data_IF_402099105610
#
_entry.id   IF_402099105610
#
_cell.length_a   1.000
_cell.length_b   1.000
_cell.length_c   1.000
_cell.angle_alpha   90.00
_cell.angle_beta   90.00
_cell.angle_gamma   90.00
#
_symmetry.space_group_name_H-M   'P 1'
#
loop_
_entity.id
_entity.type
_entity.pdbx_description
1 polymer ?
#
# COMPACT_ATOMS: atom_id res chain seq x y z
N UNK A 1 41.45 -17.35 -0.14
CA UNK A 1 40.27 -17.76 0.65
C UNK A 1 39.93 -17.57 1.83
N UNK A 2 39.90 -16.73 2.38
CA UNK A 2 39.30 -16.75 3.87
C UNK A 2 38.20 -16.60 4.46
N UNK A 3 37.17 -17.64 4.39
CA UNK A 3 35.97 -17.88 4.80
C UNK A 3 35.77 -16.97 5.85
N UNK A 4 34.64 -15.85 6.08
CA UNK A 4 34.15 -14.92 7.25
C UNK A 4 32.92 -15.42 7.76
N UNK A 5 33.13 -16.27 8.63
CA UNK A 5 32.55 -17.05 9.54
C UNK A 5 31.99 -16.13 10.26
N UNK A 6 30.36 -15.38 10.39
CA UNK A 6 30.18 -14.73 11.27
C UNK A 6 29.44 -15.44 12.19
N UNK A 7 30.03 -15.54 13.58
CA UNK A 7 29.24 -16.38 14.25
C UNK A 7 27.84 -16.12 14.51
N UNK A 8 27.06 -16.92 14.68
CA UNK A 8 25.35 -17.31 14.85
C UNK A 8 24.56 -15.99 16.29
N UNK A 9 26.09 -16.05 16.79
CA UNK A 9 25.13 -16.00 18.62
C UNK A 9 25.55 -14.14 18.32
N UNK A 10 26.21 -13.76 16.98
CA UNK A 10 26.54 -12.40 17.29
C UNK A 10 25.17 -11.63 15.84
N UNK A 11 24.50 -12.63 15.06
CA UNK A 11 23.35 -12.18 14.27
C UNK A 11 22.47 -11.85 15.54
N UNK A 12 21.86 -13.17 16.06
CA UNK A 12 20.83 -13.46 16.95
C UNK A 12 20.60 -11.89 17.74
N UNK A 13 21.65 -11.14 18.35
CA UNK A 13 21.93 -10.37 19.09
C UNK A 13 21.86 -8.93 18.50
N UNK A 14 22.37 -8.87 17.05
CA UNK A 14 21.86 -7.68 15.86
C UNK A 14 20.49 -7.92 15.91
N UNK A 15 19.73 -9.10 15.51
CA UNK A 15 18.62 -9.05 15.25
C UNK A 15 17.71 -8.77 16.54
N UNK A 16 17.96 -8.98 17.63
CA UNK A 16 17.47 -8.71 18.96
C UNK A 16 17.52 -6.56 19.36
N UNK A 17 18.29 -6.39 18.87
CA UNK A 17 18.58 -5.03 18.95
C UNK A 17 17.82 -4.33 18.01
N UNK A 18 17.42 -4.71 16.90
CA UNK A 18 16.66 -4.08 15.51
C UNK A 18 15.08 -4.36 16.00
N UNK A 19 15.14 -5.67 16.43
CA UNK A 19 13.67 -5.74 16.98
C UNK A 19 13.17 -4.79 18.11
N UNK A 20 14.18 -4.67 19.33
CA UNK A 20 13.99 -3.73 20.38
C UNK A 20 14.16 -2.66 19.59
N UNK A 21 14.49 -1.83 18.74
CA UNK A 21 14.36 -0.31 18.45
C UNK A 21 13.46 0.30 17.68
N UNK A 22 12.64 -1.18 16.74
CA UNK A 22 11.53 -0.94 16.07
C UNK A 22 10.28 -1.17 17.40
N UNK A 23 10.27 -2.00 17.99
CA UNK A 23 9.50 -1.83 19.39
C UNK A 23 9.06 -0.52 19.59
N UNK A 24 10.51 0.15 20.09
CA UNK A 24 10.76 1.32 20.53
C UNK A 24 10.05 2.44 19.95
N UNK A 25 10.54 2.30 18.59
CA UNK A 25 9.39 3.26 17.45
C UNK A 25 8.02 3.01 17.69
N UNK A 26 7.24 2.20 17.62
CA UNK A 26 6.19 1.60 17.64
C UNK A 26 5.66 2.23 18.72
N UNK A 27 5.58 2.27 20.18
CA UNK A 27 5.71 2.99 21.54
C UNK A 27 5.65 4.00 21.25
N UNK A 28 6.68 5.21 20.48
CA UNK A 28 6.50 5.92 20.68
C UNK A 28 5.29 6.83 19.21
N UNK A 29 5.22 5.74 18.49
CA UNK A 29 4.22 6.32 18.08
C UNK A 29 2.44 5.85 18.17
N UNK A 30 2.35 5.27 18.87
CA UNK A 30 1.05 4.66 19.82
C UNK A 30 0.86 5.88 20.72
N UNK A 31 2.00 6.33 21.46
CA UNK A 31 1.82 7.79 22.23
C UNK A 31 1.08 8.48 21.71
N UNK A 32 1.93 9.41 20.80
CA UNK A 32 1.89 9.91 19.64
C UNK A 32 0.14 10.16 19.41
N UNK A 33 -0.33 8.75 18.79
CA UNK A 33 -1.46 8.48 18.47
C UNK A 33 -2.29 8.37 19.76
N UNK A 34 -1.98 8.30 21.15
CA UNK A 34 -2.61 9.24 21.73
C UNK A 34 -3.01 10.26 22.28
N UNK A 35 -2.43 10.85 22.22
CA UNK A 35 -1.94 12.42 22.73
C UNK A 35 -3.52 13.13 21.79
N UNK A 36 -2.97 12.68 20.24
CA UNK A 36 -3.69 13.32 19.23
C UNK A 36 -5.16 12.88 18.95
N UNK A 37 -5.31 11.88 19.60
CA UNK A 37 -6.79 11.28 19.85
C UNK A 37 -7.70 11.87 21.24
N UNK A 38 -6.32 12.31 22.15
CA UNK A 38 -6.90 12.78 23.68
C UNK A 38 -7.27 14.56 23.03
N UNK A 39 -6.57 14.94 22.10
CA UNK A 39 -7.04 16.32 22.04
C UNK A 39 -8.08 16.60 20.93
N UNK A 40 -8.60 15.30 20.47
CA UNK A 40 -9.93 15.26 19.94
C UNK A 40 -9.66 15.44 18.48
N UNK A 41 -8.48 15.43 18.06
CA UNK A 41 -7.73 15.06 16.63
C UNK A 41 -8.63 13.97 15.88
N UNK A 42 -9.47 13.85 14.41
CA UNK A 42 -9.80 13.28 13.69
C UNK A 42 -9.74 12.70 12.31
N UNK A 43 -8.94 11.78 12.09
CA UNK A 43 -8.28 11.91 10.80
C UNK A 43 -9.78 12.37 10.10
N UNK A 44 -9.52 13.20 8.73
CA UNK A 44 -10.19 13.76 7.78
C UNK A 44 -9.77 12.65 6.53
N UNK A 45 -10.55 11.60 6.25
CA UNK A 45 -10.33 10.64 5.10
C UNK A 45 -11.42 11.63 3.60
N UNK A 46 -10.29 11.46 3.00
CA UNK A 46 -10.84 12.61 1.51
C UNK A 46 -11.31 11.73 0.82
N UNK A 47 -12.05 11.25 -0.34
CA UNK A 47 -11.97 10.55 -1.76
C UNK A 47 -11.36 11.51 -2.16
N UNK A 48 -10.63 10.85 -3.77
CA UNK A 48 -9.79 11.47 -4.51
C UNK A 48 -10.38 12.63 -5.13
N UNK A 49 -11.64 12.74 -5.43
CA UNK A 49 -12.40 14.15 -5.63
C UNK A 49 -11.95 15.15 -4.71
N UNK A 50 -12.26 15.00 -3.11
CA UNK A 50 -12.13 15.93 -2.24
C UNK A 50 -10.69 15.96 -1.92
N UNK A 51 -10.12 15.30 -2.85
CA UNK A 51 -8.33 15.25 -2.33
C UNK A 51 -7.55 16.07 -3.73
N UNK A 52 -8.47 16.07 -4.85
CA UNK A 52 -8.31 16.96 -6.11
C UNK A 52 -8.43 18.66 -5.60
N UNK A 53 -9.87 18.61 -5.34
CA UNK A 53 -10.16 20.21 -4.74
C UNK A 53 -9.02 20.51 -3.79
N UNK A 54 -8.69 19.58 -2.80
CA UNK A 54 -7.63 20.57 -1.95
C UNK A 54 -7.01 20.92 -2.71
N UNK A 55 -6.43 20.29 -3.81
CA UNK A 55 -5.11 20.59 -4.50
C UNK A 55 -5.26 20.80 -6.02
N UNK A 56 -5.74 21.52 -6.40
CA UNK A 56 -6.27 21.92 -7.57
C UNK A 56 -5.11 22.24 -8.83
N UNK A 57 -3.87 22.47 -8.28
CA UNK A 57 -2.78 22.39 -9.04
C UNK A 57 -2.01 20.96 -9.33
N UNK A 58 -2.53 19.90 -8.97
CA UNK A 58 -1.90 18.44 -8.88
C UNK A 58 -2.16 17.94 -9.71
N UNK A 59 -1.79 17.73 -11.17
CA UNK A 59 -2.51 17.01 -12.29
C UNK A 59 -2.79 14.86 -11.79
N UNK A 60 -1.64 14.71 -10.85
CA UNK A 60 -1.83 13.60 -10.40
C UNK A 60 -3.33 13.10 -10.08
N UNK A 61 -3.41 14.50 -9.01
CA UNK A 61 -4.61 14.81 -7.96
C UNK A 61 -6.19 14.79 -9.10
N UNK A 62 -6.46 15.21 -9.94
CA UNK A 62 -6.73 15.31 -11.25
C UNK A 62 -7.17 14.28 -11.57
N UNK A 63 -6.21 13.69 -12.21
CA UNK A 63 -6.22 12.00 -13.09
C UNK A 63 -6.98 11.29 -11.93
N UNK A 64 -6.61 10.85 -10.77
CA UNK A 64 -7.29 10.21 -10.05
C UNK A 64 -8.65 10.53 -9.39
N UNK A 65 -9.23 11.67 -9.26
CA UNK A 65 -10.43 12.13 -9.17
C UNK A 65 -11.27 11.25 -10.42
N UNK A 66 -10.45 11.73 -11.68
CA UNK A 66 -11.80 11.83 -12.54
C UNK A 66 -11.39 9.98 -13.02
N UNK A 67 -10.89 8.92 -12.60
CA UNK A 67 -10.89 7.81 -12.78
C UNK A 67 -11.69 7.28 -12.01
N UNK A 68 -11.55 7.54 -10.42
CA UNK A 68 -12.44 7.45 -9.50
C UNK A 68 -13.90 7.60 -9.95
N UNK A 69 -14.39 8.92 -9.74
CA UNK A 69 -15.50 9.29 -10.86
C UNK A 69 -16.26 8.37 -11.84
N UNK A 70 -15.21 7.96 -13.13
CA UNK A 70 -15.53 6.90 -14.09
C UNK A 70 -16.01 5.74 -13.36
N UNK A 71 -15.46 5.30 -12.63
CA UNK A 71 -15.68 3.63 -12.28
C UNK A 71 -15.65 3.39 -10.76
N UNK A 72 -14.85 3.76 -9.96
CA UNK A 72 -15.17 3.89 -8.34
C UNK A 72 -15.99 4.39 -7.16
N UNK A 73 -17.11 5.56 -7.78
CA UNK A 73 -17.73 6.08 -7.09
C UNK A 73 -18.64 5.39 -6.46
N UNK A 74 -18.82 4.02 -6.12
CA UNK A 74 -20.06 3.10 -6.24
C UNK A 74 -19.86 2.83 -4.68
N UNK A 75 -18.80 3.25 -4.04
CA UNK A 75 -18.54 3.06 -2.35
C UNK A 75 -18.23 1.95 -2.04
N UNK A 76 -17.69 1.24 -2.82
CA UNK A 76 -17.08 0.12 -3.07
C UNK A 76 -15.70 0.06 -2.81
N UNK A 77 -15.03 -0.94 -1.41
CA UNK A 77 -14.07 -1.12 -1.00
C UNK A 77 -13.01 -1.47 -2.38
N UNK A 78 -13.32 -1.99 -3.28
CA UNK A 78 -12.70 -2.61 -4.28
C UNK A 78 -12.20 -1.91 -5.41
N UNK A 79 -12.82 -0.33 -4.98
CA UNK A 79 -12.57 0.90 -5.89
C UNK A 79 -11.19 1.02 -6.73
N UNK A 80 -9.88 0.76 -6.21
CA UNK A 80 -8.81 1.23 -6.54
C UNK A 80 -8.69 -0.18 -7.71
N UNK A 81 -8.90 -1.48 -7.37
CA UNK A 81 -8.92 -2.39 -8.04
C UNK A 81 -9.80 -2.34 -9.57
N UNK A 82 -10.96 -2.45 -9.53
CA UNK A 82 -11.72 -1.33 -10.19
C UNK A 82 -10.78 -0.43 -11.33
N UNK A 83 -10.17 0.37 -10.94
CA UNK A 83 -9.85 0.97 -11.59
C UNK A 83 -8.21 0.84 -12.59
N UNK A 84 -7.86 0.51 -11.59
CA UNK A 84 -6.74 -0.43 -12.17
C UNK A 84 -6.87 -1.54 -13.53
N UNK A 85 -7.70 -1.94 -12.85
CA UNK A 85 -8.29 -3.53 -13.97
C UNK A 85 -9.41 -2.78 -14.67
N UNK A 86 -9.47 -1.90 -15.40
CA UNK A 86 -10.48 -1.04 -15.91
C UNK A 86 -10.10 -1.45 -17.51
N UNK A 87 -10.95 -1.94 -18.44
CA UNK A 87 -10.58 -2.51 -19.43
C UNK A 87 -10.66 -1.94 -20.80
N UNK A 88 -11.34 -0.30 -20.39
CA UNK A 88 -12.01 0.52 -21.94
C UNK A 88 -9.95 1.29 -22.07
N UNK A 89 -9.23 0.17 -22.91
CA UNK A 89 -8.06 0.86 -23.71
C UNK A 89 -8.47 2.00 -24.75
N UNK A 90 -9.30 2.37 -24.95
CA UNK A 90 -9.25 3.45 -26.08
C UNK A 90 -9.22 4.52 -25.30
N UNK A 91 -9.62 4.70 -23.91
CA UNK A 91 -9.10 6.25 -23.03
C UNK A 91 -7.90 6.79 -23.03
N UNK A 92 -8.06 7.90 -23.53
CA UNK A 92 -7.01 8.74 -23.23
C UNK A 92 -6.26 8.58 -21.94
N UNK A 93 -6.46 8.41 -20.75
CA UNK A 93 -6.28 8.14 -19.78
C UNK A 93 -5.56 6.75 -19.57
N UNK A 94 -5.60 6.03 -20.25
CA UNK A 94 -5.37 4.48 -20.37
C UNK A 94 -4.00 4.45 -19.37
N UNK A 95 -2.99 5.18 -20.06
CA UNK A 95 -1.61 4.74 -19.76
C UNK A 95 -1.27 5.75 -18.43
N UNK A 96 -1.95 6.53 -17.84
CA UNK A 96 -1.67 7.30 -16.78
C UNK A 96 -2.53 6.99 -15.05
N UNK A 97 -3.40 5.72 -15.69
CA UNK A 97 -4.50 5.26 -14.49
C UNK A 97 -3.70 5.07 -13.54
N UNK A 98 -4.20 5.92 -12.21
CA UNK A 98 -3.79 5.56 -10.92
C UNK A 98 -3.24 3.86 -10.95
N UNK A 99 -2.67 3.63 -9.64
CA UNK A 99 -2.21 2.28 -9.05
C UNK A 99 -1.97 0.89 -10.11
N UNK A 100 -1.52 1.36 -11.51
CA UNK A 100 -1.03 0.20 -12.25
C UNK A 100 0.28 -0.35 -11.68
N UNK A 101 0.76 0.14 -11.04
CA UNK A 101 2.23 -0.82 -10.01
C UNK A 101 1.55 -1.15 -9.21
N UNK A 102 0.24 -1.33 -8.41
CA UNK A 102 0.11 -1.81 -7.38
C UNK A 102 -0.03 -3.28 -7.70
N UNK A 103 1.46 -4.03 -7.48
CA UNK A 103 0.67 -6.30 -7.94
C UNK A 103 -0.53 -5.84 -7.27
N UNK A 104 -1.95 -6.30 -7.36
CA UNK A 104 -2.96 -6.99 -6.83
C UNK A 104 -2.26 -8.61 -6.23
N UNK A 105 -2.37 -8.93 -4.69
CA UNK A 105 -2.09 -10.12 -4.49
C UNK A 105 -3.03 -11.15 -5.23
N UNK A 106 -2.26 -12.06 -6.10
CA UNK A 106 -2.62 -13.00 -6.76
C UNK A 106 -3.55 -13.63 -5.78
N UNK A 107 -5.07 -13.53 -6.41
CA UNK A 107 -6.16 -14.35 -6.19
C UNK A 107 -5.69 -15.36 -6.55
N UNK A 108 -4.95 -16.68 -6.22
CA UNK A 108 -4.44 -17.93 -6.44
C UNK A 108 -5.65 -18.77 -5.92
N UNK A 109 -6.61 -18.55 -7.28
CA UNK A 109 -7.50 -19.53 -7.43
C UNK A 109 -7.25 -20.45 -8.41
N UNK A 110 -7.67 -21.85 -7.57
CA UNK A 110 -6.96 -23.31 -8.03
C UNK A 110 -7.89 -23.81 -9.43
N UNK A 111 -8.04 -24.47 -10.15
CA UNK A 111 -8.48 -24.76 -11.80
C UNK A 111 -9.76 -25.00 -11.28
N UNK A 112 -10.66 -25.36 -10.16
CA UNK A 112 -11.70 -25.61 -10.00
C UNK A 112 -12.77 -24.51 -9.14
N UNK A 113 -11.93 -23.03 -8.91
CA UNK A 113 -12.15 -21.59 -8.42
C UNK A 113 -12.17 -21.56 -7.35
N UNK A 114 -11.41 -22.47 -6.03
CA UNK A 114 -11.01 -22.46 -4.87
C UNK A 114 -10.27 -20.98 -4.91
N UNK A 115 -10.60 -20.46 -3.22
CA UNK A 115 -9.83 -19.42 -3.35
C UNK A 115 -8.29 -20.12 -2.15
N UNK A 116 -7.03 -20.18 -2.81
CA UNK A 116 -6.38 -20.74 -2.02
C UNK A 116 -5.56 -19.89 -1.54
N UNK A 117 -5.72 -19.19 -0.74
CA UNK A 117 -4.86 -18.14 0.14
C UNK A 117 -4.31 -16.82 -0.56
N UNK A 118 -3.57 -15.94 0.09
CA UNK A 118 -2.48 -15.02 -0.78
C UNK A 118 -1.06 -15.59 -0.30
N UNK A 119 -0.36 -16.30 -0.92
CA UNK A 119 0.77 -16.45 -1.13
C UNK A 119 1.37 -15.06 -0.98
N UNK A 120 2.32 -14.80 -0.34
CA UNK A 120 3.55 -13.56 0.53
C UNK A 120 4.27 -14.11 -0.63
N UNK A 121 4.57 -13.22 -1.57
CA UNK A 121 5.78 -13.46 -2.88
C UNK A 121 7.29 -13.19 -2.24
N UNK A 122 7.63 -14.13 -1.97
CA UNK A 122 9.22 -13.67 -1.48
C UNK A 122 9.65 -12.97 -2.84
N UNK A 123 10.29 -11.38 -1.77
CA UNK A 123 11.43 -10.44 -2.59
C UNK A 123 12.51 -11.27 -2.88
N UNK A 124 12.83 -11.51 -4.35
CA UNK A 124 14.12 -12.03 -5.13
C UNK A 124 14.93 -10.70 -5.63
N UNK A 125 14.95 -10.06 -4.95
CA UNK A 125 15.36 -8.72 -5.67
C UNK A 125 16.95 -8.90 -4.60
N UNK A 126 18.12 -9.26 -5.28
CA UNK A 126 19.24 -9.28 -4.98
C UNK A 126 19.99 -9.48 -5.99
N UNK A 127 20.71 -8.69 -7.16
CA UNK A 127 21.75 -8.60 -8.21
C UNK A 127 21.72 -6.94 -8.81
#
# INVERSE_FOLDING_TARGET
MSELNTTPAAEETAEEARKAQLRAQLAKGQEKMRELRASGWKPVHRNPVEQAEANPKSLKAAIKAFCWTCVGADADPGAKFRVRDCSVTRCSLHPHRPWQAVKGGELVTGQDGELLGSDETEDTSDE
#
